data_IF_855351319315
#
_entry.id   IF_855351319315
#
_cell.length_a   1.000
_cell.length_b   1.000
_cell.length_c   1.000
_cell.angle_alpha   90.00
_cell.angle_beta   90.00
_cell.angle_gamma   90.00
#
_symmetry.space_group_name_H-M   'P 1'
#
loop_
_entity.id
_entity.type
_entity.pdbx_description
1 polymer ?
#
# COMPACT_ATOMS: atom_id res chain seq x y z
N UNK A 1 -7.30 6.52 21.28
CA UNK A 1 -5.99 6.49 21.11
C UNK A 1 -6.19 7.14 19.53
N UNK A 2 -5.75 8.39 19.21
CA UNK A 2 -5.13 8.22 17.95
C UNK A 2 -3.83 7.27 17.68
N UNK A 3 -4.23 6.47 16.33
CA UNK A 3 -3.49 5.92 16.06
C UNK A 3 -2.34 7.01 15.32
N UNK A 4 -0.95 7.02 15.53
CA UNK A 4 -0.17 7.77 14.62
C UNK A 4 -0.17 7.11 13.67
N UNK A 5 0.46 8.65 12.30
CA UNK A 5 0.34 8.08 11.34
C UNK A 5 2.09 7.34 10.88
N UNK A 6 2.05 6.15 10.04
CA UNK A 6 3.76 5.10 9.97
C UNK A 6 4.54 6.46 9.82
N UNK A 7 5.98 6.20 10.16
CA UNK A 7 7.12 7.31 9.94
C UNK A 7 7.65 6.65 8.42
N UNK A 8 7.38 7.48 7.57
CA UNK A 8 8.09 7.29 5.99
C UNK A 8 9.14 7.40 6.12
N UNK A 9 10.27 5.75 5.54
CA UNK A 9 11.34 5.47 5.89
C UNK A 9 11.94 6.09 4.15
N UNK A 10 11.14 6.01 2.98
CA UNK A 10 11.23 5.70 1.78
C UNK A 10 10.39 6.19 0.69
N UNK A 11 10.61 7.44 -0.28
CA UNK A 11 9.39 7.19 -1.42
C UNK A 11 9.86 6.70 -2.37
N UNK A 12 8.83 5.30 -2.80
CA UNK A 12 9.20 4.33 -3.82
C UNK A 12 7.76 4.03 -4.26
N UNK A 13 7.74 3.34 -5.76
CA UNK A 13 6.50 2.56 -5.97
C UNK A 13 7.23 1.06 -6.26
N UNK A 14 8.71 0.75 -5.96
CA UNK A 14 9.04 -0.30 -6.32
C UNK A 14 9.05 -0.62 -4.75
N UNK A 15 8.73 -2.08 -4.33
CA UNK A 15 8.80 -2.63 -3.22
C UNK A 15 9.58 -3.62 -2.96
N UNK A 16 10.95 -3.82 -2.41
CA UNK A 16 11.56 -4.85 -1.88
C UNK A 16 10.29 -6.34 -1.49
N UNK A 17 10.70 -7.41 -1.94
CA UNK A 17 9.16 -7.86 -1.37
C UNK A 17 10.19 -8.88 0.10
N UNK A 18 9.82 -8.40 1.32
CA UNK A 18 10.71 -8.78 2.05
C UNK A 18 9.63 -8.79 3.06
N UNK A 19 9.58 -9.37 4.35
CA UNK A 19 8.84 -9.73 5.12
C UNK A 19 8.73 -8.61 6.08
N UNK A 20 7.42 -7.90 6.72
CA UNK A 20 7.35 -7.62 7.68
C UNK A 20 7.52 -5.35 6.82
N UNK A 21 7.79 -5.71 5.53
CA UNK A 21 7.60 -4.17 5.20
C UNK A 21 6.21 -3.98 4.94
N UNK A 22 5.89 -2.25 5.15
CA UNK A 22 5.10 -2.07 5.45
C UNK A 22 5.09 -0.87 3.94
N UNK A 23 3.99 -0.90 3.06
CA UNK A 23 3.85 0.25 2.05
C UNK A 23 2.77 0.56 2.12
N UNK A 24 2.75 1.64 1.04
CA UNK A 24 1.42 2.78 1.27
C UNK A 24 1.62 4.07 0.92
N UNK A 25 0.26 4.75 0.56
CA UNK A 25 0.38 6.05 1.09
C UNK A 25 -0.46 7.19 1.91
N UNK A 26 -0.33 7.87 2.62
CA UNK A 26 -0.66 9.21 3.01
C UNK A 26 -1.52 9.85 1.93
N UNK A 27 -2.73 9.79 2.71
CA UNK A 27 -3.29 11.07 1.44
C UNK A 27 -3.97 12.26 3.06
N UNK A 28 -4.00 13.49 2.27
CA UNK A 28 -4.65 14.78 3.32
C UNK A 28 -5.69 14.74 2.58
N UNK A 29 -7.13 14.68 3.34
CA UNK A 29 -8.50 14.97 3.16
C UNK A 29 -8.57 16.82 3.76
N UNK A 30 -8.98 17.49 2.57
CA UNK A 30 -9.52 18.85 3.22
C UNK A 30 -10.68 18.74 2.86
N UNK A 31 -11.93 19.67 4.26
CA UNK A 31 -12.93 20.10 3.85
C UNK A 31 -14.07 18.87 3.86
N UNK A 32 -13.72 17.57 4.14
CA UNK A 32 -14.82 16.59 3.41
C UNK A 32 -15.16 16.06 5.07
N UNK A 33 -15.02 16.68 6.35
CA UNK A 33 -15.80 16.06 7.29
C UNK A 33 -17.00 15.62 6.84
N UNK A 34 -17.11 14.15 7.79
CA UNK A 34 -18.69 13.51 7.89
C UNK A 34 -19.01 12.63 6.84
N UNK A 35 -17.96 13.22 5.46
CA UNK A 35 -18.27 11.66 4.47
C UNK A 35 -17.31 11.01 4.61
N UNK A 36 -18.01 10.26 3.73
CA UNK A 36 -17.35 8.34 3.89
C UNK A 36 -16.54 8.55 2.18
N UNK A 37 -15.38 7.86 3.00
CA UNK A 37 -14.07 7.36 1.81
C UNK A 37 -14.51 5.89 1.64
N UNK A 38 -14.62 5.67 0.65
CA UNK A 38 -14.14 3.92 0.05
C UNK A 38 -12.85 3.35 -0.35
N UNK A 39 -12.25 2.36 0.26
CA UNK A 39 -10.92 2.34 -0.21
C UNK A 39 -10.75 0.47 -0.85
N UNK A 40 -9.93 0.43 -1.61
CA UNK A 40 -9.87 -1.17 -2.16
C UNK A 40 -8.27 -1.24 -2.58
N UNK A 41 -7.87 -2.61 -2.01
CA UNK A 41 -6.22 -2.67 -2.53
C UNK A 41 -6.63 -3.80 -2.78
N UNK A 42 -6.25 -3.54 -4.27
CA UNK A 42 -5.96 -4.63 -5.07
C UNK A 42 -4.58 -5.24 -4.92
N UNK A 43 -4.55 -6.38 -5.17
CA UNK A 43 -3.65 -7.56 -4.91
C UNK A 43 -2.81 -8.41 -6.29
N UNK A 44 -1.91 -9.00 -6.42
CA UNK A 44 -1.95 -9.91 -7.40
C UNK A 44 -2.71 -11.07 -7.24
N UNK A 45 -2.60 -11.89 -7.99
CA UNK A 45 -3.68 -13.42 -7.95
C UNK A 45 -3.56 -14.01 -6.98
N UNK A 46 -3.50 -13.80 -5.64
CA UNK A 46 -2.79 -14.45 -4.45
C UNK A 46 -3.86 -15.52 -4.35
N UNK A 47 -3.72 -16.80 -3.68
CA UNK A 47 -4.39 -18.21 -3.62
C UNK A 47 -4.82 -17.90 -2.00
N UNK A 48 -5.89 -18.12 -1.74
CA UNK A 48 -6.49 -18.49 -0.58
C UNK A 48 -5.72 -19.88 0.29
N UNK A 49 -6.13 -20.38 0.96
CA UNK A 49 -5.98 -21.91 1.56
C UNK A 49 -6.41 -22.92 0.94
N UNK A 50 -7.73 -22.65 0.38
CA UNK A 50 -7.96 -23.73 -0.85
C UNK A 50 -7.79 -23.62 -2.14
N UNK A 51 -6.88 -22.15 -2.71
CA UNK A 51 -6.38 -22.01 -3.79
C UNK A 51 -7.00 -21.14 -4.69
N UNK A 52 -8.15 -20.41 -4.44
CA UNK A 52 -9.08 -19.54 -4.82
C UNK A 52 -8.48 -18.17 -4.78
N UNK A 53 -8.52 -17.33 -5.81
CA UNK A 53 -7.72 -16.19 -5.78
C UNK A 53 -8.77 -15.05 -4.70
N UNK A 54 -7.76 -14.70 -3.78
CA UNK A 54 -8.52 -13.59 -2.83
C UNK A 54 -9.34 -12.54 -3.66
N UNK A 55 -10.37 -12.08 -3.09
CA UNK A 55 -11.09 -10.72 -3.88
C UNK A 55 -9.60 -9.39 -3.17
N UNK A 56 -10.25 -8.52 -3.63
CA UNK A 56 -9.57 -6.99 -3.48
C UNK A 56 -9.89 -6.81 -1.86
N UNK A 57 -9.34 -6.59 -1.03
CA UNK A 57 -9.22 -5.51 0.21
C UNK A 57 -10.41 -4.16 0.05
N UNK A 58 -11.61 -4.49 0.42
CA UNK A 58 -12.42 -3.42 0.49
C UNK A 58 -12.84 -3.06 1.71
N UNK A 59 -12.76 -1.55 2.28
CA UNK A 59 -13.34 -0.66 3.02
C UNK A 59 -13.68 0.51 3.04
N UNK A 60 -14.55 0.89 3.89
CA UNK A 60 -15.31 2.48 4.01
C UNK A 60 -14.83 3.11 5.51
N UNK A 61 -14.62 4.40 5.25
CA UNK A 61 -13.79 5.08 6.83
C UNK A 61 -14.94 6.44 6.98
N UNK A 62 -15.22 6.89 7.91
CA UNK A 62 -15.90 8.55 7.99
C UNK A 62 -14.70 9.28 8.16
N UNK A 63 -14.55 10.25 7.43
CA UNK A 63 -13.60 11.51 7.43
C UNK A 63 -13.98 12.47 8.72
N UNK A 64 -12.76 12.11 9.89
CA UNK A 64 -13.47 12.49 11.26
C UNK A 64 -13.04 14.10 11.31
N UNK A 65 -12.36 14.42 10.58
CA UNK A 65 -11.95 16.14 10.47
C UNK A 65 -11.82 16.83 9.37
N UNK A 66 -11.60 18.43 9.41
CA UNK A 66 -11.76 19.14 8.23
C UNK A 66 -10.58 19.05 7.41
N UNK A 67 -9.67 18.60 7.90
CA UNK A 67 -7.79 18.03 7.64
C UNK A 67 -7.47 16.84 8.37
N UNK A 68 -7.12 16.08 7.57
CA UNK A 68 -7.98 14.66 7.74
C UNK A 68 -6.74 13.95 6.93
N UNK A 69 -5.84 12.78 8.04
CA UNK A 69 -4.84 12.19 7.10
C UNK A 69 -5.45 10.60 7.28
N UNK A 70 -5.32 10.17 6.26
CA UNK A 70 -5.58 8.64 6.26
C UNK A 70 -4.42 8.12 5.54
N UNK A 71 -3.51 6.63 6.28
CA UNK A 71 -2.66 6.26 5.75
C UNK A 71 -3.44 4.61 4.79
N UNK A 72 -3.63 4.24 3.41
CA UNK A 72 -4.04 3.03 2.95
C UNK A 72 -2.58 2.26 2.98
N UNK A 73 -2.50 1.36 3.18
CA UNK A 73 -1.64 0.54 2.66
C UNK A 73 -1.30 -1.00 3.47
N UNK A 74 -0.21 -1.82 3.08
CA UNK A 74 -0.83 -2.87 2.99
C UNK A 74 1.22 -3.88 4.16
N UNK A 75 1.19 -4.73 4.88
CA UNK A 75 2.48 -5.26 5.14
C UNK A 75 2.39 -6.43 4.70
N UNK A 76 4.23 -6.54 4.02
CA UNK A 76 3.98 -7.50 3.23
C UNK A 76 4.52 -9.14 4.61
N UNK A 77 3.46 -10.13 4.17
CA UNK A 77 3.18 -11.62 4.99
C UNK A 77 3.46 -13.00 4.56
N UNK A 78 4.20 -13.74 4.99
CA UNK A 78 4.45 -14.99 4.35
C UNK A 78 3.53 -15.78 3.82
N UNK A 79 3.35 -16.64 2.68
CA UNK A 79 4.73 -16.66 1.63
C UNK A 79 5.18 -15.35 1.39
N UNK A 80 6.21 -14.77 0.92
CA UNK A 80 6.24 -13.60 0.32
C UNK A 80 6.00 -13.57 -1.69
N UNK A 81 6.80 -14.99 -1.78
CA UNK A 81 6.73 -15.50 -3.51
C UNK A 81 5.47 -15.26 -3.96
N UNK A 82 3.58 -15.46 -3.38
CA UNK A 82 2.68 -14.94 -3.63
C UNK A 82 2.44 -13.33 -4.08
N UNK A 83 3.25 -12.88 -3.44
CA UNK A 83 2.59 -11.51 -3.01
C UNK A 83 3.53 -10.01 -4.32
N UNK A 84 4.28 -11.00 -5.12
CA UNK A 84 5.17 -10.07 -5.87
C UNK A 84 4.22 -9.55 -7.11
N UNK A 85 4.28 -8.80 -7.58
CA UNK A 85 3.69 -7.90 -8.71
C UNK A 85 2.94 -7.02 -8.25
N UNK A 86 2.05 -6.35 -9.07
CA UNK A 86 1.57 -5.07 -8.87
C UNK A 86 -0.12 -5.16 -7.84
N UNK A 87 0.82 -4.04 -6.68
CA UNK A 87 -0.42 -4.21 -6.36
C UNK A 87 -1.04 -2.23 -6.51
N UNK A 88 -1.91 -2.28 -6.35
CA UNK A 88 -3.12 -1.66 -7.51
C UNK A 88 -4.10 -0.95 -5.65
N UNK A 89 -3.69 0.44 -5.12
CA UNK A 89 -4.75 0.59 -4.38
C UNK A 89 -5.15 2.62 -4.40
N UNK A 90 -7.01 2.16 -4.08
CA UNK A 90 -7.82 3.57 -4.79
C UNK A 90 -8.27 3.78 -3.18
N UNK A 91 -8.52 4.94 -3.29
CA UNK A 91 -9.69 5.72 -2.31
C UNK A 91 -10.39 6.40 -2.90
N UNK A 92 -11.92 6.54 -3.25
CA UNK A 92 -13.00 6.91 -3.60
C UNK A 92 -13.88 7.93 -2.34
N UNK A 93 -14.03 9.29 -3.17
CA UNK A 93 -15.19 10.08 -2.49
C UNK A 93 -16.00 10.43 -3.07
N UNK A 94 -17.62 10.23 -2.45
CA UNK A 94 -18.55 10.55 -3.45
C UNK A 94 -18.62 9.86 -4.94
N UNK A 95 -18.22 8.94 -5.11
CA UNK A 95 -17.87 8.19 -6.38
C UNK A 95 -17.27 8.44 -7.01
N UNK A 96 -15.63 9.65 -6.80
CA UNK A 96 -15.25 10.05 -7.40
C UNK A 96 -13.64 9.48 -6.59
N UNK A 97 -13.02 8.74 -7.96
CA UNK A 97 -11.46 8.38 -7.32
C UNK A 97 -10.30 9.75 -6.76
N UNK A 98 -10.62 9.63 -5.62
CA UNK A 98 -9.35 10.83 -5.33
C UNK A 98 -7.68 10.52 -4.82
N UNK A 99 -7.78 9.06 -5.10
CA UNK A 99 -6.47 8.31 -5.07
C UNK A 99 -6.46 7.58 -5.78
N UNK A 100 -5.39 7.16 -6.58
CA UNK A 100 -4.98 6.14 -7.51
C UNK A 100 -3.75 5.66 -7.27
N UNK A 101 -2.88 4.72 -6.53
CA UNK A 101 -2.05 4.01 -6.72
C UNK A 101 -1.08 2.79 -6.89
N UNK A 102 -0.32 2.41 -7.59
CA UNK A 102 -0.13 1.43 -7.76
C UNK A 102 2.02 1.18 -7.35
N UNK A 103 1.77 -0.35 -6.51
CA UNK A 103 3.09 -0.22 -5.85
C UNK A 103 3.61 -1.65 -6.70
N UNK A 104 4.55 -1.68 -7.43
CA UNK A 104 5.60 -3.14 -7.88
C UNK A 104 6.17 -3.75 -6.79
N UNK A 105 5.51 -4.71 -6.07
CA UNK A 105 6.59 -5.77 -5.01
C UNK A 105 7.63 -6.85 -6.02
N UNK A 106 8.98 -6.29 -5.99
CA UNK A 106 9.92 -7.17 -6.51
C UNK A 106 10.53 -8.21 -5.60
N UNK A 107 10.28 -9.74 -5.86
CA UNK A 107 11.62 -10.16 -5.09
C UNK A 107 12.72 -9.38 -5.55
N UNK A 108 13.71 -9.77 -4.31
CA UNK A 108 15.06 -9.40 -4.34
C UNK A 108 15.89 -10.35 -5.27
N UNK A 109 16.32 -9.40 -6.41
CA UNK A 109 17.28 -10.47 -7.49
C UNK A 109 18.16 -11.21 -6.58
N UNK A 110 18.22 -12.34 -6.52
CA UNK A 110 19.81 -13.21 -5.76
C UNK A 110 21.02 -12.51 -6.62
N UNK A 111 21.51 -11.52 -6.07
CA UNK A 111 22.70 -10.60 -6.79
C UNK A 111 23.09 -9.57 -6.23
N UNK A 112 23.11 -9.59 -4.58
CA UNK A 112 24.29 -8.84 -4.39
C UNK A 112 23.68 -8.01 -3.37
N UNK A 113 23.59 -8.08 -2.10
CA UNK A 113 23.77 -6.37 -1.26
C UNK A 113 24.48 -5.65 -1.40
N UNK A 114 25.30 -5.85 -2.26
CA UNK A 114 26.77 -4.90 -2.93
C UNK A 114 26.35 -3.74 -3.81
N UNK A 115 25.26 -4.72 -4.42
CA UNK A 115 25.03 -3.79 -5.85
C UNK A 115 24.15 -2.30 -5.10
N UNK A 116 23.16 -2.43 -4.54
CA UNK A 116 22.42 -1.40 -4.11
C UNK A 116 22.93 -0.01 -3.71
N UNK A 117 24.15 -0.25 -3.19
CA UNK A 117 24.48 0.75 -2.59
C UNK A 117 26.19 1.50 -3.33
N UNK A 118 26.08 0.42 -4.91
CA UNK A 118 27.71 0.89 -5.81
C UNK A 118 27.00 1.67 -6.82
N UNK A 119 25.73 1.91 -6.87
CA UNK A 119 25.35 3.46 -8.08
C UNK A 119 24.63 4.58 -7.66
N UNK A 120 25.25 4.77 -6.22
CA UNK A 120 24.78 6.36 -5.81
C UNK A 120 26.54 6.17 -5.33
N UNK A 121 27.74 7.18 -6.24
CA UNK A 121 28.65 7.64 -6.15
C UNK A 121 28.30 8.69 -5.43
N UNK A 122 28.92 9.36 -4.10
CA UNK A 122 29.78 10.68 -4.09
C UNK A 122 31.14 10.49 -4.65
#
# INVERSE_FOLDING_TARGET
>A
KEKDLPQITEFTTDVPAQLDIEFGFIVNIKKAKGQKIKFCVYHPDIPDEDGDIMPPFEGEQYVKTNDWQFYLGDTIWAPVDNKVGIWRMTIELNGHIIADKSFNLLKEAEGTATDFWKHRGY
#
